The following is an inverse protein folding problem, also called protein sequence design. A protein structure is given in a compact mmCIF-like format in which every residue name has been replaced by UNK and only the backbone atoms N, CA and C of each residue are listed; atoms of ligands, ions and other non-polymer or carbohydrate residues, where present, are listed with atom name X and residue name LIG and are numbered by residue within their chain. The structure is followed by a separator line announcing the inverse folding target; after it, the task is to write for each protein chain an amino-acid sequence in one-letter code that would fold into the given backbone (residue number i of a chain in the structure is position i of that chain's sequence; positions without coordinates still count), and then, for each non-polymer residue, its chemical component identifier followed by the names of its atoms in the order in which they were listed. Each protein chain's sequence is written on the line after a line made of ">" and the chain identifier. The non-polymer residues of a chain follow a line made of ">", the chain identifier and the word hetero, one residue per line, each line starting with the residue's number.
data_IF_137859923080
#
_entry.id   IF_137859923080
#
_cell.length_a   1.000
_cell.length_b   1.000
_cell.length_c   1.000
_cell.angle_alpha   90.00
_cell.angle_beta   90.00
_cell.angle_gamma   90.00
#
_symmetry.space_group_name_H-M   'P 1'
#
loop_
_entity.id
_entity.type
_entity.pdbx_description
1 polymer ?
#
# COMPACT_ATOMS: atom_id res chain seq x y z
N UNK A 1 -0.60 39.38 -2.93
CA UNK A 1 -1.04 38.31 -1.97
C UNK A 1 -0.06 38.06 -0.97
N UNK A 2 1.32 36.98 -1.35
CA UNK A 2 2.57 37.17 -0.70
C UNK A 2 3.07 38.38 -0.21
N UNK A 3 3.25 39.33 -1.19
CA UNK A 3 3.79 40.64 -1.62
C UNK A 3 3.04 41.57 -0.01
N UNK A 4 2.19 41.72 0.06
CA UNK A 4 1.53 41.73 1.32
C UNK A 4 1.87 41.26 2.89
N UNK A 5 1.59 39.72 2.83
CA UNK A 5 2.78 39.33 4.32
C UNK A 5 3.57 40.14 4.33
N UNK A 6 4.26 39.80 3.48
CA UNK A 6 6.40 40.47 3.58
C UNK A 6 5.83 41.94 4.24
N UNK A 7 5.32 42.72 3.50
CA UNK A 7 5.30 44.61 4.11
C UNK A 7 4.67 44.12 5.60
N UNK A 8 3.08 43.51 5.66
CA UNK A 8 3.02 43.52 6.86
C UNK A 8 3.99 42.81 7.75
N UNK A 9 4.65 41.64 7.52
CA UNK A 9 5.41 41.05 8.48
C UNK A 9 7.27 41.76 9.12
N UNK A 10 6.72 43.02 7.75
CA UNK A 10 8.25 44.50 8.41
C UNK A 10 7.73 45.53 8.82
N UNK A 11 6.70 45.74 8.34
CA UNK A 11 5.70 47.34 9.36
C UNK A 11 5.74 46.35 11.07
N UNK A 12 5.83 45.13 10.98
CA UNK A 12 5.55 44.25 12.70
C UNK A 12 6.61 45.38 13.54
N UNK A 13 7.95 45.13 12.45
CA UNK A 13 9.50 45.08 12.98
C UNK A 13 10.05 47.06 13.66
N UNK A 14 9.07 47.65 12.26
CA UNK A 14 9.53 49.08 12.20
C UNK A 14 8.65 50.13 13.00
N UNK A 15 7.28 48.74 13.57
CA UNK A 15 6.36 50.19 14.37
C UNK A 15 5.77 49.43 15.02
N UNK A 16 6.38 49.31 16.43
CA UNK A 16 6.02 48.89 17.92
C UNK A 16 4.42 49.50 18.24
N UNK A 17 3.97 50.16 17.73
CA UNK A 17 2.53 50.84 18.05
C UNK A 17 0.94 49.20 17.57
N UNK A 18 1.75 48.79 16.58
CA UNK A 18 0.88 48.00 15.74
C UNK A 18 0.47 46.64 16.96
N UNK A 19 -1.01 46.48 16.77
CA UNK A 19 -1.56 45.25 17.79
C UNK A 19 -1.09 43.73 17.24
N UNK A 20 -0.05 43.88 17.65
CA UNK A 20 0.10 42.06 17.48
C UNK A 20 -0.92 40.88 17.13
N UNK A 21 -1.75 40.88 17.72
CA UNK A 21 -3.01 40.32 17.92
C UNK A 21 -3.91 40.61 16.44
N UNK A 22 -4.33 41.55 15.55
CA UNK A 22 -4.34 42.03 14.57
C UNK A 22 -3.51 41.86 13.71
N UNK A 23 -2.37 41.73 13.94
CA UNK A 23 -1.12 40.84 12.98
C UNK A 23 -1.31 39.38 12.55
N UNK A 24 -1.49 38.58 13.54
CA UNK A 24 -2.09 37.37 13.96
C UNK A 24 -3.33 37.05 13.01
N UNK A 25 -4.14 37.58 13.18
CA UNK A 25 -5.32 37.39 12.61
C UNK A 25 -5.23 37.84 10.69
N UNK A 26 -4.32 39.24 10.67
CA UNK A 26 -4.52 39.05 9.08
C UNK A 26 -3.33 38.77 8.79
N UNK A 27 -1.90 38.29 9.37
CA UNK A 27 -1.29 37.04 8.45
C UNK A 27 -2.02 35.59 8.37
N UNK A 28 -2.34 35.36 9.46
CA UNK A 28 -3.35 33.53 9.17
C UNK A 28 -3.97 33.90 7.46
N UNK A 29 -5.14 34.85 7.82
CA UNK A 29 -5.82 35.46 6.73
C UNK A 29 -4.86 35.01 5.54
N UNK A 30 -3.88 36.16 5.41
CA UNK A 30 -3.30 36.03 3.92
C UNK A 30 -2.44 34.79 3.39
N UNK A 31 -2.08 33.92 5.21
CA UNK A 31 -1.60 32.75 4.40
C UNK A 31 -1.89 31.77 4.02
N UNK A 32 -3.75 31.48 4.30
CA UNK A 32 -4.56 30.81 4.34
C UNK A 32 -5.24 31.11 2.55
N UNK A 33 -5.05 32.35 2.08
CA UNK A 33 -5.31 32.89 0.92
C UNK A 33 -4.31 32.60 0.14
N UNK A 34 -2.89 32.75 0.36
CA UNK A 34 -1.66 32.42 -0.58
C UNK A 34 -1.81 31.10 -0.91
N UNK A 35 -2.01 29.84 0.33
CA UNK A 35 -1.96 28.51 0.38
C UNK A 35 -3.10 28.10 -0.56
N UNK A 36 -4.04 28.49 -0.48
CA UNK A 36 -5.30 28.05 -1.41
C UNK A 36 -4.99 28.39 -2.82
N UNK A 37 -4.66 29.77 -2.91
CA UNK A 37 -4.35 29.92 -4.50
C UNK A 37 -2.98 28.77 -4.97
N UNK A 38 -2.19 28.55 -3.67
CA UNK A 38 -0.31 27.42 -4.28
C UNK A 38 -1.29 26.01 -5.00
N UNK A 39 -2.24 25.46 -3.92
CA UNK A 39 -2.35 24.16 -4.11
C UNK A 39 -4.27 24.30 -5.30
N UNK A 40 -4.72 24.37 -5.09
CA UNK A 40 -6.03 24.73 -5.47
C UNK A 40 -6.27 25.45 -6.71
N UNK A 41 -5.12 26.30 -6.77
CA UNK A 41 -5.34 27.79 -8.46
C UNK A 41 -3.93 27.11 -9.35
N UNK A 42 -3.50 25.80 -8.68
CA UNK A 42 -2.43 25.58 -9.19
C UNK A 42 -0.98 26.38 -9.94
N UNK A 43 -0.80 27.63 -8.98
CA UNK A 43 -0.09 29.08 -9.30
C UNK A 43 1.45 28.86 -8.67
N UNK A 44 2.29 27.53 -9.29
CA UNK A 44 3.59 27.11 -9.14
C UNK A 44 4.07 28.45 -8.58
N UNK A 45 4.15 29.88 -8.93
CA UNK A 45 4.63 31.29 -8.32
C UNK A 45 4.60 31.77 -6.95
N UNK A 46 3.76 31.81 -6.87
CA UNK A 46 2.58 31.67 -5.56
C UNK A 46 2.56 30.85 -4.59
N UNK A 47 2.97 29.58 -4.80
CA UNK A 47 3.81 28.20 -4.55
C UNK A 47 5.35 28.54 -3.96
N UNK A 48 6.00 29.15 -4.95
CA UNK A 48 7.55 29.34 -4.11
C UNK A 48 7.53 30.23 -3.98
N UNK A 49 6.22 31.75 -4.11
CA UNK A 49 6.64 32.92 -3.28
C UNK A 49 6.41 32.83 -1.86
N UNK A 50 5.09 31.60 -1.76
CA UNK A 50 4.41 31.64 -0.46
C UNK A 50 5.89 30.52 0.31
N UNK A 51 6.64 29.71 0.08
CA UNK A 51 7.83 29.16 0.61
C UNK A 51 8.99 29.93 0.87
N UNK A 52 9.09 31.00 0.07
CA UNK A 52 9.90 31.63 0.31
C UNK A 52 9.65 32.83 1.57
N UNK A 53 8.68 33.03 2.16
CA UNK A 53 8.06 33.67 2.49
C UNK A 53 7.83 33.06 4.36
N UNK A 54 7.75 31.63 4.03
CA UNK A 54 7.70 30.62 5.45
C UNK A 54 9.29 30.33 6.03
N UNK A 55 10.20 30.55 4.84
CA UNK A 55 11.28 30.70 5.26
C UNK A 55 12.29 31.82 6.03
N UNK A 56 11.53 33.18 5.58
CA UNK A 56 12.30 34.22 6.27
C UNK A 56 11.46 34.60 7.12
N UNK A 57 10.21 33.94 7.38
CA UNK A 57 9.61 34.19 8.64
C UNK A 57 9.91 33.50 10.32
N UNK A 58 9.91 31.62 9.86
CA UNK A 58 10.42 31.12 10.46
C UNK A 58 12.05 30.94 11.33
N UNK A 59 12.51 31.65 9.92
CA UNK A 59 14.11 32.72 10.60
C UNK A 59 14.05 33.62 11.48
N UNK A 60 13.14 34.52 11.33
CA UNK A 60 13.75 35.70 11.97
C UNK A 60 12.29 36.02 12.74
N UNK A 61 10.89 35.28 12.57
CA UNK A 61 9.85 35.00 14.02
C UNK A 61 10.30 35.53 15.22
N UNK A 62 11.37 34.98 15.91
CA UNK A 62 11.98 35.76 17.31
C UNK A 62 12.45 37.02 17.55
N UNK A 63 13.59 37.51 16.04
CA UNK A 63 13.89 38.68 16.32
C UNK A 63 13.16 39.75 16.19
N UNK A 64 11.96 39.19 14.82
CA UNK A 64 11.29 40.82 14.72
C UNK A 64 10.23 40.86 15.42
N UNK A 65 10.01 39.99 16.72
CA UNK A 65 9.11 39.94 17.60
C UNK A 65 9.48 40.80 18.88
N UNK A 66 10.35 41.40 18.74
CA UNK A 66 10.69 42.05 20.25
C UNK A 66 9.81 43.07 20.75
N UNK A 67 8.62 43.73 19.73
CA UNK A 67 7.62 44.63 20.25
C UNK A 67 6.77 43.52 20.34
N UNK A 68 6.44 42.29 20.59
CA UNK A 68 5.37 41.66 20.69
C UNK A 68 5.74 40.40 21.89
N UNK A 69 6.25 40.92 23.36
CA UNK A 69 6.75 39.74 24.29
C UNK A 69 5.54 39.17 24.82
N UNK A 70 4.15 38.87 24.94
CA UNK A 70 3.22 38.29 25.29
C UNK A 70 2.63 37.68 24.40
N UNK A 71 2.76 37.58 22.56
CA UNK A 71 2.36 36.74 21.55
C UNK A 71 3.41 35.68 21.15
N UNK A 72 3.27 34.58 21.35
CA UNK A 72 3.96 33.49 20.58
C UNK A 72 3.50 33.67 19.24
N UNK A 73 4.26 34.00 18.40
CA UNK A 73 3.54 33.78 16.68
C UNK A 73 3.52 32.41 16.32
N UNK A 74 2.41 31.54 15.97
CA UNK A 74 2.18 30.29 15.36
C UNK A 74 3.50 30.17 14.19
N UNK A 75 3.77 28.64 14.27
CA UNK A 75 4.62 28.36 13.44
C UNK A 75 3.69 28.11 11.84
N UNK A 76 4.40 28.72 11.32
CA UNK A 76 3.73 28.34 9.32
C UNK A 76 3.91 26.80 9.08
N UNK A 77 3.10 26.16 8.85
CA UNK A 77 2.87 25.07 8.06
C UNK A 77 4.30 24.75 7.12
N UNK A 78 4.93 24.01 7.33
CA UNK A 78 5.55 23.39 6.31
C UNK A 78 5.25 22.51 5.25
N UNK A 79 5.44 23.29 3.93
CA UNK A 79 4.48 22.55 3.01
C UNK A 79 6.22 22.12 1.90
N UNK A 80 5.60 20.98 1.10
CA UNK A 80 7.24 20.66 0.48
C UNK A 80 6.39 20.42 -1.36
N UNK A 81 7.31 21.30 -1.70
CA UNK A 81 7.41 21.84 -3.11
C UNK A 81 7.50 20.23 -3.52
N UNK A 82 6.74 19.69 -5.10
CA UNK A 82 7.41 18.80 -5.31
C UNK A 82 8.93 18.81 -6.46
N UNK A 83 10.00 18.78 -6.12
CA UNK A 83 11.14 19.29 -7.12
C UNK A 83 11.09 18.87 -8.90
N UNK A 84 9.68 18.02 -9.31
CA UNK A 84 9.47 17.33 -10.37
C UNK A 84 9.07 18.43 -11.16
N UNK A 85 8.29 19.60 -10.43
CA UNK A 85 7.17 20.88 -10.86
C UNK A 85 8.76 21.72 -11.72
N UNK A 86 9.18 21.12 -12.50
CA UNK A 86 9.52 22.21 -13.79
C UNK A 86 8.37 22.95 -14.76
N UNK A 87 9.13 24.11 -15.15
CA UNK A 87 8.12 24.89 -15.99
C UNK A 87 7.21 24.31 -17.10
N UNK A 88 7.80 22.58 -17.71
CA UNK A 88 6.77 22.24 -18.60
C UNK A 88 6.52 21.24 -18.06
N UNK A 89 4.95 21.62 -17.65
CA UNK A 89 3.92 20.04 -17.00
C UNK A 89 3.35 18.75 -17.68
N UNK A 90 4.60 17.89 -17.33
CA UNK A 90 4.35 16.60 -17.29
C UNK A 90 4.64 16.08 -15.44
N UNK A 91 3.12 16.47 -14.91
CA UNK A 91 3.11 15.62 -13.74
C UNK A 91 2.34 14.01 -14.50
N UNK A 92 3.62 13.20 -13.75
CA UNK A 92 2.85 12.09 -13.60
C UNK A 92 1.71 11.77 -13.18
N UNK A 93 0.64 11.73 -13.53
CA UNK A 93 -0.68 11.70 -13.06
C UNK A 93 -0.76 10.51 -11.79
N UNK A 94 -0.24 10.87 -11.06
CA UNK A 94 -0.79 10.40 -9.65
C UNK A 94 -2.17 9.60 -9.43
N UNK A 95 -2.18 8.41 -8.77
CA UNK A 95 -3.55 7.51 -8.93
C UNK A 95 -4.54 8.13 -8.06
N UNK A 96 -3.89 9.35 -6.72
CA UNK A 96 -4.89 9.79 -5.85
C UNK A 96 -5.50 10.77 -6.99
N UNK A 97 -4.87 11.47 -8.05
CA UNK A 97 -5.42 12.40 -8.88
C UNK A 97 -6.69 12.06 -9.59
N UNK A 98 -6.22 11.11 -10.31
CA UNK A 98 -7.46 10.00 -11.07
C UNK A 98 -8.93 9.69 -10.15
N UNK A 99 -8.09 9.31 -9.03
CA UNK A 99 -9.21 8.84 -8.04
C UNK A 99 -9.94 9.93 -7.26
N UNK A 100 -9.41 11.37 -7.57
CA UNK A 100 -10.30 12.68 -7.06
C UNK A 100 -11.58 13.33 -8.14
N UNK A 101 -10.65 12.90 -9.48
CA UNK A 101 -10.99 14.12 -10.45
C UNK A 101 -12.11 13.07 -11.70
N UNK A 102 -11.42 12.20 -11.93
CA UNK A 102 -12.10 11.56 -13.01
C UNK A 102 -13.56 11.18 -12.27
N UNK A 103 -14.20 10.97 -13.08
CA UNK A 103 -15.62 10.62 -13.40
C UNK A 103 -15.73 9.14 -12.83
N UNK A 104 -16.81 8.45 -12.40
CA UNK A 104 -16.66 6.80 -11.90
C UNK A 104 -16.58 6.16 -13.25
N UNK A 105 -17.25 6.50 -14.55
CA UNK A 105 -17.39 5.97 -15.49
C UNK A 105 -16.08 5.55 -16.08
N UNK A 106 -15.01 6.45 -15.95
CA UNK A 106 -13.95 6.09 -16.77
C UNK A 106 -13.00 6.01 -16.39
N UNK A 107 -12.96 5.66 -14.79
CA UNK A 107 -11.54 5.04 -14.23
C UNK A 107 -11.07 3.81 -14.32
N UNK A 108 -10.57 3.30 -15.05
CA UNK A 108 -9.65 2.49 -15.28
C UNK A 108 -9.16 1.41 -14.29
N UNK A 109 -9.08 1.88 -13.24
CA UNK A 109 -8.36 1.29 -12.18
C UNK A 109 -9.42 0.24 -11.42
N UNK A 110 -10.51 0.13 -11.21
CA UNK A 110 -11.47 -0.01 -11.18
C UNK A 110 -12.15 0.39 -9.74
N UNK A 111 -11.01 1.26 -9.01
CA UNK A 111 -11.38 1.75 -7.67
C UNK A 111 -12.99 2.77 -7.56
N UNK A 112 -13.09 2.82 -6.02
CA UNK A 112 -14.56 3.81 -5.92
C UNK A 112 -13.36 5.50 -5.96
N UNK A 113 -14.50 5.89 -6.18
CA UNK A 113 -13.86 7.77 -6.41
C UNK A 113 -13.83 8.20 -4.63
N UNK A 114 -12.79 9.37 -5.11
CA UNK A 114 -12.66 9.99 -3.52
C UNK A 114 -13.06 11.19 -3.75
N UNK A 115 -14.72 11.12 -3.21
CA UNK A 115 -15.38 12.46 -3.14
C UNK A 115 -15.02 13.83 -2.07
N UNK A 116 -16.06 14.76 -2.60
CA UNK A 116 -16.25 15.45 -0.88
C UNK A 116 -17.31 15.25 0.37
N UNK A 117 -17.76 14.15 0.10
CA UNK A 117 -18.79 13.50 0.85
C UNK A 117 -17.99 12.47 1.90
N UNK A 118 -17.23 11.96 1.05
CA UNK A 118 -16.67 10.71 1.03
C UNK A 118 -15.64 10.22 1.28
N UNK A 119 -14.69 10.39 2.66
CA UNK A 119 -13.17 10.27 2.69
C UNK A 119 -12.37 11.67 2.19
N UNK A 120 -13.61 12.85 2.87
CA UNK A 120 -13.03 14.55 2.65
C UNK A 120 -11.58 14.78 2.88
N UNK A 121 -10.91 14.11 4.01
CA UNK A 121 -9.55 14.81 4.61
C UNK A 121 -8.60 14.04 3.84
N UNK A 122 -8.64 12.69 2.97
CA UNK A 122 -7.90 12.33 2.17
C UNK A 122 -7.83 12.68 1.00
N UNK A 123 -9.42 13.38 0.00
CA UNK A 123 -9.89 14.12 -1.14
C UNK A 123 -8.50 15.74 -0.64
N UNK A 124 -8.71 16.14 0.42
CA UNK A 124 -7.87 17.16 0.47
C UNK A 124 -6.24 17.28 0.45
N UNK A 125 -5.71 15.93 0.95
CA UNK A 125 -4.85 15.51 1.32
C UNK A 125 -3.89 15.31 -0.19
N UNK A 126 -4.88 15.00 -0.97
CA UNK A 126 -4.36 14.93 -2.49
C UNK A 126 -4.43 15.52 -3.61
N UNK A 127 -5.33 17.09 -2.79
CA UNK A 127 -5.47 18.10 -3.76
C UNK A 127 -4.76 19.11 -3.08
N UNK A 128 -3.81 18.74 -1.85
CA UNK A 128 -2.42 19.83 -1.23
C UNK A 128 -1.21 18.95 -2.31
N UNK A 129 -1.46 17.96 -2.42
CA UNK A 129 -0.21 17.95 -3.25
C UNK A 129 0.47 17.02 -2.34
N UNK A 130 0.04 15.78 -1.50
CA UNK A 130 0.45 15.42 -0.25
C UNK A 130 0.88 16.07 1.14
N UNK A 131 0.58 17.45 1.21
CA UNK A 131 0.99 18.62 2.19
C UNK A 131 -0.32 17.85 2.94
N UNK A 132 0.10 18.57 4.48
CA UNK A 132 -1.36 18.56 5.45
C UNK A 132 -2.26 19.91 5.46
N UNK A 133 -3.13 19.23 5.53
CA UNK A 133 -4.35 20.90 5.43
C UNK A 133 -3.68 21.78 6.72
N UNK A 134 -3.77 23.03 5.93
CA UNK A 134 -3.45 23.94 7.00
C UNK A 134 -3.88 24.46 8.40
N UNK A 135 -3.13 24.34 9.47
CA UNK A 135 -3.82 24.46 10.65
C UNK A 135 -2.63 25.36 11.45
N UNK A 136 -3.07 25.92 12.63
CA UNK A 136 -2.23 26.49 13.22
C UNK A 136 -1.60 26.02 15.00
N UNK A 137 -2.32 24.93 15.38
CA UNK A 137 -1.52 24.34 16.35
C UNK A 137 -1.37 23.01 16.20
N UNK A 138 -0.89 22.44 17.59
CA UNK A 138 0.01 20.69 17.08
C UNK A 138 -1.23 20.07 17.05
N UNK A 139 -2.21 20.57 18.07
CA UNK A 139 -3.24 19.36 18.21
C UNK A 139 -4.19 19.19 17.35
N UNK A 140 -4.47 20.42 16.25
CA UNK A 140 -5.55 20.50 15.26
C UNK A 140 -4.27 19.34 13.90
N UNK A 141 -3.29 19.75 14.16
CA UNK A 141 -2.34 19.23 13.06
C UNK A 141 -2.20 17.35 13.75
N UNK A 142 -1.91 17.34 14.48
CA UNK A 142 -2.38 15.49 15.04
C UNK A 142 -3.44 15.53 14.59
N UNK A 143 -4.56 16.12 15.01
CA UNK A 143 -6.29 15.93 14.87
C UNK A 143 -6.04 15.73 12.93
N UNK A 144 -5.53 16.39 12.10
CA UNK A 144 -5.71 16.48 10.37
C UNK A 144 -5.04 15.01 10.27
N UNK A 145 -3.91 15.00 11.01
CA UNK A 145 -2.99 13.56 10.34
C UNK A 145 -4.17 12.45 11.16
N UNK A 146 -4.58 12.18 12.08
CA UNK A 146 -5.38 11.01 12.10
C UNK A 146 -6.65 11.07 11.47
N UNK A 147 -7.28 11.85 11.03
CA UNK A 147 -8.44 12.16 10.04
C UNK A 147 -7.86 11.53 9.20
N UNK A 148 -6.76 11.96 8.10
CA UNK A 148 -6.04 11.73 6.59
C UNK A 148 -5.84 9.98 7.17
N UNK A 149 -5.60 9.71 7.87
CA UNK A 149 -5.27 8.23 7.98
C UNK A 149 -6.42 7.13 8.25
N UNK A 150 -7.27 7.77 9.10
CA UNK A 150 -8.81 7.11 9.02
C UNK A 150 -9.33 7.12 8.02
N UNK A 151 -9.54 7.87 7.20
CA UNK A 151 -9.78 8.06 5.65
C UNK A 151 -9.38 7.06 4.59
N UNK A 152 -7.99 7.29 5.29
CA UNK A 152 -6.94 5.98 3.74
C UNK A 152 -7.25 4.88 4.66
N UNK A 153 -7.62 4.22 5.74
CA UNK A 153 -7.72 2.90 6.03
C UNK A 153 -9.38 2.81 5.72
N UNK A 154 -10.06 3.97 5.83
CA UNK A 154 -11.50 3.21 5.29
C UNK A 154 -11.23 2.92 3.86
N UNK A 155 -10.89 3.86 3.32
CA UNK A 155 -10.64 3.53 1.94
C UNK A 155 -9.86 2.24 1.06
N UNK A 156 -8.92 1.73 2.23
CA UNK A 156 -8.14 0.95 1.54
C UNK A 156 -9.48 -0.52 1.80
N UNK A 157 -9.91 -0.45 3.24
CA UNK A 157 -11.20 -1.52 3.80
C UNK A 157 -12.17 -1.44 2.91
N UNK A 158 -12.63 -0.63 2.08
CA UNK A 158 -13.71 -0.31 1.19
C UNK A 158 -13.23 -0.95 -0.23
N UNK A 159 -12.01 -0.62 -0.53
CA UNK A 159 -11.75 -1.03 -1.75
C UNK A 159 -10.80 -2.41 -1.73
N UNK A 160 -10.69 -2.99 -0.95
CA UNK A 160 -10.28 -4.32 -0.48
C UNK A 160 -10.31 -5.27 -1.40
N UNK A 161 -9.20 -5.87 -2.10
CA UNK A 161 -9.06 -6.84 -2.98
C UNK A 161 -9.07 -6.58 -4.46
N UNK A 162 -9.13 -5.31 -4.73
CA UNK A 162 -8.80 -4.89 -6.10
C UNK A 162 -7.58 -5.04 -6.44
N UNK A 163 -7.06 -5.13 -7.65
CA UNK A 163 -5.77 -5.43 -7.66
C UNK A 163 -4.43 -4.02 -7.86
N UNK A 164 -5.38 -2.79 -8.51
CA UNK A 164 -4.82 -1.47 -8.23
C UNK A 164 -4.66 -0.90 -6.97
N UNK A 165 -5.80 -1.26 -5.83
CA UNK A 165 -5.61 -0.98 -4.94
C UNK A 165 -4.00 -0.26 -4.30
N UNK A 166 -3.06 -1.25 -4.73
CA UNK A 166 -1.87 -1.34 -3.83
C UNK A 166 -0.86 -0.01 -4.54
N UNK A 167 -1.57 0.18 -5.96
CA UNK A 167 -0.87 1.10 -6.60
C UNK A 167 -0.58 3.16 -5.51
N UNK A 168 -1.94 2.63 -5.81
CA UNK A 168 -2.54 3.94 -4.53
C UNK A 168 -2.07 4.04 -3.30
N UNK A 169 -2.26 2.98 -2.40
CA UNK A 169 -1.48 2.15 -1.43
C UNK A 169 -0.15 2.73 -1.20
N UNK A 170 0.65 2.11 -2.23
CA UNK A 170 2.46 2.76 -2.18
C UNK A 170 2.40 4.17 -2.69
N UNK A 171 1.58 5.18 -3.25
CA UNK A 171 1.95 6.40 -3.65
C UNK A 171 1.44 7.11 -2.04
N UNK A 172 0.62 6.83 -1.38
CA UNK A 172 0.14 7.11 0.12
C UNK A 172 1.63 7.00 0.90
N UNK A 173 2.19 6.11 1.19
CA UNK A 173 3.48 5.87 1.71
C UNK A 173 4.33 6.32 1.34
N UNK A 174 4.69 6.05 0.24
CA UNK A 174 6.11 7.40 -0.45
C UNK A 174 5.62 8.69 -0.38
N UNK A 175 4.61 9.34 -0.49
CA UNK A 175 4.25 10.69 -0.58
C UNK A 175 4.04 11.34 0.52
N UNK A 176 3.15 10.51 1.05
CA UNK A 176 2.81 11.03 2.56
C UNK A 176 3.36 10.52 4.12
N UNK A 177 2.93 9.35 4.20
CA UNK A 177 3.16 8.63 5.19
C UNK A 177 4.42 8.33 6.06
N UNK A 178 5.07 7.84 4.92
CA UNK A 178 6.61 7.99 5.89
C UNK A 178 7.30 8.98 6.02
N UNK A 179 6.91 10.31 5.32
CA UNK A 179 7.49 11.73 5.62
C UNK A 179 6.81 12.07 6.77
N UNK A 180 5.89 11.77 7.79
CA UNK A 180 5.18 12.05 8.92
C UNK A 180 5.47 10.98 9.84
N UNK A 181 6.46 9.80 9.32
CA UNK A 181 6.53 8.66 10.59
C UNK A 181 6.47 9.02 12.29
N UNK A 182 7.96 9.98 12.14
CA UNK A 182 7.99 10.64 13.51
C UNK A 182 7.03 11.39 14.05
N UNK A 183 6.35 12.21 13.80
CA UNK A 183 4.68 12.88 14.05
C UNK A 183 3.79 12.03 14.77
N UNK A 184 3.97 10.69 13.64
CA UNK A 184 2.78 9.81 13.83
C UNK A 184 3.24 9.22 15.27
N UNK A 185 4.37 8.77 15.42
CA UNK A 185 5.35 7.85 16.49
C UNK A 185 5.31 8.96 17.99
N UNK A 186 4.83 10.67 17.85
CA UNK A 186 4.85 11.07 19.28
C UNK A 186 3.46 10.85 19.46
N UNK A 187 2.17 10.95 18.37
CA UNK A 187 0.86 10.22 18.50
C UNK A 187 0.71 9.09 19.53
N UNK A 188 1.47 8.38 18.60
CA UNK A 188 0.62 6.97 19.42
C UNK A 188 1.34 6.74 21.06
N UNK A 189 2.73 7.69 20.94
CA UNK A 189 3.07 7.81 22.64
C UNK A 189 1.78 8.37 23.36
N UNK A 190 1.76 9.65 23.64
CA UNK A 190 0.80 10.40 23.63
C UNK A 190 -0.87 9.48 23.81
N UNK A 191 -1.09 8.97 23.34
CA UNK A 191 -2.34 8.62 23.00
C UNK A 191 -2.51 7.09 23.77
N UNK A 192 -1.59 6.79 23.97
CA UNK A 192 -1.27 5.41 24.93
C UNK A 192 -1.12 5.79 26.14
N UNK A 193 -0.62 6.98 27.16
CA UNK A 193 -0.88 7.18 28.70
C UNK A 193 -2.51 7.54 28.67
N UNK A 194 -3.50 8.39 27.83
CA UNK A 194 -4.64 8.71 27.62
C UNK A 194 -5.63 8.81 26.50
N UNK A 195 -6.25 7.79 26.08
CA UNK A 195 -6.91 7.56 25.04
C UNK A 195 -7.78 8.15 24.39
N UNK A 196 -8.62 9.17 25.74
CA UNK A 196 -9.49 10.11 25.45
C UNK A 196 -9.81 11.93 25.47
N UNK A 197 -8.27 12.02 26.02
CA UNK A 197 -8.17 13.26 26.53
C UNK A 197 -7.95 14.44 25.41
N UNK A 198 -8.04 13.74 24.50
CA UNK A 198 -7.62 14.62 23.13
C UNK A 198 -8.54 13.93 21.73
N UNK A 199 -9.02 14.92 20.73
CA UNK A 199 -9.74 14.72 19.65
C UNK A 199 -8.57 13.32 18.57
N UNK A 200 -7.79 13.33 18.77
CA UNK A 200 -6.75 12.85 17.55
C UNK A 200 -6.48 11.56 18.69
N UNK A 201 -6.80 11.28 19.79
CA UNK A 201 -6.22 10.06 20.51
C UNK A 201 -7.80 9.37 20.37
N UNK A 202 -8.62 9.66 20.19
CA UNK A 202 -10.02 9.12 19.82
C UNK A 202 -9.91 8.73 18.45
N UNK A 203 -9.18 9.36 17.59
CA UNK A 203 -9.13 8.49 16.63
C UNK A 203 -8.16 7.70 16.46
N UNK A 204 -6.87 7.98 17.01
CA UNK A 204 -6.17 6.47 16.67
C UNK A 204 -6.86 5.23 17.71
N UNK A 205 -7.60 5.70 18.95
CA UNK A 205 -8.40 4.41 19.72
C UNK A 205 -8.96 3.65 18.04
N UNK A 206 -9.99 4.28 17.19
CA UNK A 206 -10.50 3.93 16.19
C UNK A 206 -9.65 2.91 15.27
N UNK A 207 -8.52 3.54 14.94
CA UNK A 207 -7.45 3.22 14.44
C UNK A 207 -6.84 1.83 14.73
N UNK A 208 -6.72 1.73 15.78
CA UNK A 208 -5.94 0.90 16.45
C UNK A 208 -6.77 -0.44 17.04
N UNK A 209 -8.01 -0.11 17.51
CA UNK A 209 -8.96 -1.38 17.85
C UNK A 209 -10.14 -1.71 16.73
N UNK A 210 -11.18 -0.21 16.23
CA UNK A 210 -11.72 -1.20 15.35
C UNK A 210 -11.29 -1.42 13.64
N UNK A 211 -10.09 -1.05 13.11
CA UNK A 211 -9.27 -0.92 12.47
C UNK A 211 -8.13 -1.77 12.28
N UNK A 212 -7.73 -2.69 13.25
CA UNK A 212 -6.68 -3.66 14.16
C UNK A 212 -5.71 -4.05 13.22
N UNK A 213 -6.12 -4.81 12.43
CA UNK A 213 -5.84 -5.33 11.09
C UNK A 213 -5.00 -4.20 10.48
N UNK A 214 -5.78 -3.50 9.51
CA UNK A 214 -5.36 -2.59 8.60
C UNK A 214 -4.78 -1.73 8.69
N UNK A 215 -4.71 -1.14 10.49
CA UNK A 215 -3.53 -0.17 10.71
C UNK A 215 -2.02 -0.97 11.22
N UNK A 216 -2.49 -2.20 11.68
CA UNK A 216 -1.42 -2.97 11.62
C UNK A 216 -0.58 -3.27 10.52
N UNK A 217 -1.43 -3.79 9.50
CA UNK A 217 -0.24 -3.84 8.50
C UNK A 217 -0.08 -2.50 7.44
N UNK A 218 -0.45 -1.59 7.89
CA UNK A 218 -0.10 -0.07 7.06
C UNK A 218 1.34 0.15 7.57
N UNK A 219 1.00 -0.05 9.21
CA UNK A 219 2.85 -0.19 9.98
C UNK A 219 3.70 -0.92 9.54
N UNK A 220 3.46 -2.09 9.33
CA UNK A 220 4.12 -3.50 8.72
C UNK A 220 4.68 -3.26 7.32
N UNK A 221 3.92 -2.33 6.47
CA UNK A 221 4.84 -1.79 5.28
C UNK A 221 5.24 -0.74 4.71
N UNK A 222 4.90 0.21 5.93
CA UNK A 222 6.31 1.38 5.93
C UNK A 222 7.13 1.33 6.72
N UNK A 223 7.14 0.20 7.35
CA UNK A 223 8.77 -0.80 8.02
C UNK A 223 9.23 -1.21 6.96
N UNK A 224 8.67 -1.75 6.08
CA UNK A 224 9.54 -2.34 5.22
C UNK A 224 9.84 -1.48 4.05
N UNK A 225 9.35 -0.59 3.41
CA UNK A 225 9.78 0.52 2.92
C UNK A 225 10.82 1.32 3.36
N UNK A 226 10.57 1.54 4.60
CA UNK A 226 12.29 2.37 5.22
C UNK A 226 13.17 1.35 5.71
N UNK A 227 12.90 -0.16 5.57
CA UNK A 227 14.10 -0.76 5.26
C UNK A 227 14.51 -1.07 3.88
N UNK A 228 13.82 -0.79 3.00
CA UNK A 228 14.88 -0.91 1.63
C UNK A 228 13.64 -1.56 1.00
N UNK A 229 13.12 -2.66 1.51
CA UNK A 229 12.12 -3.80 1.46
C UNK A 229 11.20 -2.71 -0.33
N UNK A 230 10.99 -2.58 -0.67
CA UNK A 230 10.04 -1.67 -1.63
C UNK A 230 9.47 -2.85 -2.90
N UNK A 231 10.03 -4.12 -2.86
CA UNK A 231 9.64 -5.06 -3.98
C UNK A 231 8.17 -5.90 -3.08
N UNK A 232 7.73 -5.55 -1.60
CA UNK A 232 6.92 -6.92 -1.07
C UNK A 232 5.80 -6.07 -0.30
N UNK A 233 5.14 -5.07 -0.31
CA UNK A 233 4.67 -4.26 -0.05
C UNK A 233 2.98 -4.80 -1.09
N UNK A 234 2.85 -6.30 0.08
CA UNK A 234 1.83 -6.91 -0.16
C UNK A 234 0.62 -6.36 0.89
N UNK A 235 -0.56 -6.15 0.78
CA UNK A 235 -1.03 -6.12 1.83
C UNK A 235 -2.29 -7.29 2.03
N UNK A 236 -2.29 -8.29 3.12
CA UNK A 236 -3.13 -9.31 2.96
C UNK A 236 -4.27 -9.52 3.07
N UNK A 237 -5.20 -8.91 2.21
CA UNK A 237 -6.27 -9.44 1.82
C UNK A 237 -6.11 -10.75 1.82
N UNK A 238 -6.67 -11.53 2.80
CA UNK A 238 -7.45 -12.90 3.16
C UNK A 238 -8.36 -12.99 2.09
N UNK A 239 -8.23 -13.01 1.11
CA UNK A 239 -9.32 -14.50 0.07
C UNK A 239 -8.52 -13.59 -1.44
N UNK A 240 -7.98 -12.49 -1.93
CA UNK A 240 -8.16 -12.49 -3.47
C UNK A 240 -6.46 -13.03 -4.10
N UNK A 241 -5.87 -13.88 -3.40
CA UNK A 241 -4.99 -14.49 -3.93
C UNK A 241 -5.21 -15.09 -5.31
N UNK A 242 -6.09 -13.74 -6.45
CA UNK A 242 -6.77 -14.43 -8.04
C UNK A 242 -5.07 -14.05 -8.41
N UNK A 243 -4.64 -15.33 -9.60
CA UNK A 243 -3.70 -15.22 -10.75
C UNK A 243 -4.18 -13.45 -11.27
N UNK A 244 -5.02 -13.04 -11.48
CA UNK A 244 -5.62 -11.67 -12.22
C UNK A 244 -5.22 -10.49 -11.24
N UNK A 245 -5.06 -10.55 -10.25
CA UNK A 245 -4.75 -9.76 -9.35
C UNK A 245 -3.32 -9.82 -9.42
N UNK A 246 -2.39 -10.78 -10.11
CA UNK A 246 -1.00 -10.45 -9.63
C UNK A 246 -0.72 -10.33 -11.01
N UNK A 247 -1.43 -11.32 -12.00
CA UNK A 247 -0.94 -10.29 -13.73
C UNK A 247 -0.74 -8.77 -14.19
N UNK A 248 -2.44 -8.13 -13.29
CA UNK A 248 -2.33 -6.72 -13.30
C UNK A 248 -1.58 -6.11 -12.66
N UNK A 249 -0.95 -6.34 -11.44
CA UNK A 249 0.09 -5.68 -11.44
C UNK A 249 1.28 -6.02 -11.84
N UNK A 250 1.68 -7.18 -12.38
CA UNK A 250 3.24 -7.05 -13.21
C UNK A 250 3.08 -6.08 -14.87
N UNK A 251 1.54 -5.98 -15.19
CA UNK A 251 1.50 -5.90 -16.20
C UNK A 251 1.47 -4.24 -16.15
N UNK A 252 0.83 -3.82 -15.35
CA UNK A 252 1.45 -2.02 -14.99
C UNK A 252 3.29 -2.03 -14.98
N UNK A 253 4.02 -3.14 -14.66
CA UNK A 253 5.63 -2.43 -14.62
C UNK A 253 6.54 -3.14 -15.90
N UNK A 254 6.73 -1.64 -16.44
CA UNK A 254 7.31 -2.27 -17.92
C UNK A 254 8.48 -2.88 -17.54
N UNK A 255 9.14 -2.66 -16.59
CA UNK A 255 10.38 -3.42 -16.02
C UNK A 255 10.26 -4.89 -16.25
N UNK A 256 9.27 -5.77 -15.52
CA UNK A 256 8.89 -6.86 -15.76
C UNK A 256 8.02 -7.55 -16.63
N UNK A 257 7.29 -6.70 -17.78
CA UNK A 257 6.98 -7.32 -18.77
C UNK A 257 7.82 -7.53 -19.54
N UNK A 258 9.60 -7.01 -19.75
CA UNK A 258 10.63 -7.43 -20.61
C UNK A 258 11.37 -8.78 -19.73
N UNK A 259 10.90 -9.42 -18.00
CA UNK A 259 11.38 -10.29 -17.61
C UNK A 259 10.62 -11.32 -17.49
N UNK A 260 9.64 -11.08 -17.91
CA UNK A 260 8.37 -12.54 -18.07
C UNK A 260 8.44 -13.37 -18.86
N UNK A 261 9.43 -12.92 -19.95
CA UNK A 261 9.52 -14.45 -20.64
C UNK A 261 10.49 -15.23 -20.39
N UNK A 262 11.64 -14.85 -19.70
CA UNK A 262 12.97 -15.48 -18.94
C UNK A 262 12.52 -16.28 -17.63
N UNK A 263 11.66 -15.61 -17.27
CA UNK A 263 10.94 -16.31 -16.02
C UNK A 263 10.10 -17.64 -16.06
N UNK A 264 9.08 -17.58 -16.90
CA UNK A 264 8.51 -18.41 -17.99
C UNK A 264 9.32 -19.45 -17.98
N UNK A 265 10.37 -19.08 -18.82
CA UNK A 265 11.77 -20.18 -19.65
C UNK A 265 11.93 -20.58 -18.70
N UNK A 266 12.44 -20.14 -16.94
CA UNK A 266 13.30 -20.58 -16.50
C UNK A 266 12.11 -21.68 -15.43
N UNK A 267 10.72 -21.13 -15.18
CA UNK A 267 9.88 -22.34 -14.73
C UNK A 267 9.76 -23.21 -15.33
N UNK A 268 9.53 -23.78 -17.03
CA UNK A 268 9.46 -24.59 -17.81
C UNK A 268 10.48 -25.64 -17.77
N UNK A 269 12.11 -24.57 -17.93
CA UNK A 269 13.18 -25.41 -17.74
C UNK A 269 13.33 -26.12 -16.60
N UNK A 270 13.01 -25.68 -15.16
CA UNK A 270 13.05 -26.37 -13.97
C UNK A 270 11.81 -27.28 -14.10
N UNK A 271 10.73 -27.09 -14.18
CA UNK A 271 10.03 -28.35 -14.71
C UNK A 271 10.31 -29.89 -14.99
N UNK A 272 10.98 -29.09 -16.58
CA UNK A 272 11.71 -30.04 -17.45
C UNK A 272 12.63 -30.73 -16.99
N UNK A 273 13.90 -30.35 -16.35
CA UNK A 273 15.12 -30.62 -15.30
C UNK A 273 14.63 -31.68 -14.48
N UNK A 274 13.64 -31.12 -13.37
CA UNK A 274 12.96 -32.21 -12.29
C UNK A 274 12.38 -33.46 -13.06
N UNK A 275 11.26 -33.32 -14.04
CA UNK A 275 10.41 -34.44 -14.35
C UNK A 275 11.78 -35.27 -15.06
N UNK A 276 12.85 -35.06 -15.84
CA UNK A 276 13.83 -35.82 -16.45
C UNK A 276 14.53 -36.52 -15.30
N UNK A 277 15.02 -35.31 -13.96
CA UNK A 277 16.13 -36.03 -12.93
C UNK A 277 14.84 -37.20 -12.04
N UNK A 278 13.91 -36.92 -12.43
CA UNK A 278 13.14 -38.00 -11.43
C UNK A 278 12.51 -39.22 -11.88
N UNK A 279 12.59 -39.52 -13.43
CA UNK A 279 12.75 -40.65 -14.35
C UNK A 279 13.53 -41.80 -13.92
N UNK A 280 15.04 -41.11 -13.23
CA UNK A 280 15.79 -42.22 -12.66
C UNK A 280 15.31 -42.68 -11.18
N UNK A 281 14.55 -41.59 -10.45
CA UNK A 281 14.55 -41.91 -9.31
C UNK A 281 12.90 -43.34 -9.22
N UNK A 282 12.42 -42.80 -9.96
CA UNK A 282 10.98 -43.99 -10.69
C UNK A 282 11.75 -45.07 -10.93
N UNK A 283 12.83 -45.32 -11.54
CA UNK A 283 13.24 -46.46 -11.77
C UNK A 283 14.20 -47.37 -10.40
N UNK A 284 14.68 -46.35 -9.67
CA UNK A 284 15.10 -46.53 -8.10
C UNK A 284 14.31 -47.22 -7.58
N UNK A 285 13.34 -46.54 -7.26
CA UNK A 285 12.12 -46.96 -6.28
C UNK A 285 11.09 -48.15 -7.18
N UNK A 286 11.46 -48.51 -8.05
CA UNK A 286 11.01 -49.60 -8.82
C UNK A 286 12.13 -50.89 -8.25
N UNK A 287 13.25 -50.52 -8.35
CA UNK A 287 14.30 -51.96 -8.10
C UNK A 287 14.09 -51.56 -6.70
N UNK A 288 13.48 -51.15 -5.53
CA UNK A 288 13.76 -50.95 -4.31
C UNK A 288 12.42 -51.90 -3.47
N UNK A 289 11.26 -51.47 -4.35
CA UNK A 289 10.09 -52.28 -3.93
C UNK A 289 10.21 -53.26 -4.59
N UNK A 290 9.97 -53.60 -5.46
CA UNK A 290 9.73 -55.08 -6.25
C UNK A 290 10.63 -56.28 -5.63
N UNK A 291 11.76 -56.14 -4.56
CA UNK A 291 12.81 -56.80 -4.32
C UNK A 291 12.05 -57.37 -3.05
N UNK A 292 11.04 -56.65 -2.30
CA UNK A 292 10.48 -57.29 -1.08
C UNK A 292 9.53 -58.30 -1.11
N UNK A 293 8.62 -58.51 -1.73
CA UNK A 293 7.39 -59.55 -1.97
C UNK A 293 8.04 -60.81 -2.88
N UNK A 294 8.52 -61.63 -2.38
CA UNK A 294 8.80 -62.68 -2.45
C UNK A 294 9.58 -63.44 -1.10
N UNK A 295 9.21 -63.59 -0.10
CA UNK A 295 9.59 -64.97 0.67
C UNK A 295 8.54 -65.17 1.57
N UNK A 296 7.99 -66.77 1.53
CA UNK A 296 7.35 -67.49 1.93
C UNK A 296 6.36 -67.14 3.10
N UNK A 297 4.87 -67.27 3.33
CA UNK A 297 3.97 -68.14 4.31
C UNK A 297 3.87 -69.43 3.63
N UNK A 298 4.26 -70.68 4.51
CA UNK A 298 3.94 -72.16 4.36
C UNK A 298 3.23 -71.58 6.01
N UNK A 299 1.98 -72.10 5.83
CA UNK A 299 0.83 -72.64 6.78
C UNK A 299 -0.06 -74.04 6.68
N UNK A 300 0.19 -74.63 7.24
CA UNK A 300 -0.29 -75.77 6.75
C UNK A 300 -1.96 -76.01 7.99
N UNK A 301 -2.72 -76.78 7.31
CA UNK A 301 -3.57 -77.89 8.48
C UNK A 301 -3.99 -77.30 9.72
N UNK A 302 -5.18 -77.04 10.39
CA UNK A 302 -6.46 -78.09 9.99
C UNK A 302 -7.90 -76.63 10.72
N UNK A 303 -8.93 -76.95 10.71
CA UNK A 303 -9.77 -78.36 10.07
C UNK A 303 -11.33 -77.55 9.75
N UNK A 304 -12.63 -78.22 9.66
CA UNK A 304 -14.00 -77.78 10.09
C UNK A 304 -14.95 -77.96 9.11
N UNK A 305 -15.51 -79.24 8.54
CA UNK A 305 -16.56 -78.75 8.08
C UNK A 305 -17.23 -78.90 6.67
N UNK A 306 -17.11 -79.54 5.64
CA UNK A 306 -18.04 -80.31 4.48
C UNK A 306 -19.36 -79.54 4.66
N UNK A 307 -20.12 -79.45 3.38
CA UNK A 307 -21.25 -79.50 2.78
C UNK A 307 -21.07 -80.03 1.10
N UNK A 308 -21.02 -81.17 0.76
CA UNK A 308 -22.04 -82.03 -0.48
C UNK A 308 -22.56 -81.16 -1.44
N UNK A 309 -22.07 -81.25 -2.36
CA UNK A 309 -22.68 -82.25 -3.75
C UNK A 309 -22.10 -82.07 -5.33
N UNK A 310 -21.99 -83.08 -5.87
CA UNK A 310 -22.23 -83.78 -7.38
C UNK A 310 -21.73 -82.49 -8.63
N UNK A 311 -20.60 -83.35 -8.76
CA UNK A 311 -20.64 -83.57 -10.65
C UNK A 311 -21.25 -82.90 -11.63
N UNK A 312 -20.48 -82.50 -12.79
CA UNK A 312 -20.45 -83.59 -13.76
C UNK A 312 -19.60 -83.25 -15.05
N UNK A 313 -18.91 -84.43 -15.13
CA UNK A 313 -18.27 -84.71 -16.72
C UNK A 313 -18.54 -84.20 -17.48
N UNK A 314 -17.75 -84.07 -18.45
CA UNK A 314 -16.92 -83.82 -18.99
C UNK A 314 -16.07 -83.49 -20.42
N UNK A 315 -14.86 -82.89 -20.72
CA UNK A 315 -14.92 -83.90 -22.25
C UNK A 315 -13.24 -83.12 -22.54
N UNK A 316 -12.10 -83.96 -22.76
CA UNK A 316 -10.97 -83.47 -23.40
C UNK A 316 -11.43 -83.61 -25.01
N UNK A 317 -10.33 -82.46 -25.92
CA UNK A 317 -9.64 -83.33 -26.74
C UNK A 317 -8.52 -82.78 -27.08
N UNK A 318 -7.47 -83.18 -27.57
CA UNK A 318 -6.14 -82.96 -27.81
C UNK A 318 -5.63 -83.01 -29.16
N UNK A 319 -5.51 -82.36 -30.08
CA UNK A 319 -4.22 -82.64 -30.74
C UNK A 319 -3.76 -81.72 -31.79
N UNK A 320 -1.82 -81.42 -31.92
CA UNK A 320 -1.34 -81.42 -33.38
C UNK A 320 -1.83 -80.53 -34.56
N UNK A 321 -0.42 -79.27 -33.64
CA UNK A 321 0.19 -78.43 -34.72
C UNK A 321 0.09 -78.90 -36.15
N UNK A 322 -0.32 -77.67 -36.99
CA UNK A 322 0.87 -77.28 -38.46
C UNK A 322 1.75 -75.99 -37.94
N UNK A 323 2.64 -76.31 -38.46
CA UNK A 323 3.69 -75.04 -39.01
C UNK A 323 3.53 -74.48 -40.34
N UNK A 324 2.80 -73.47 -40.69
CA UNK A 324 3.03 -72.80 -41.73
C UNK A 324 3.63 -71.11 -41.84
N UNK A 325 5.03 -71.21 -41.72
CA UNK A 325 5.77 -69.84 -42.18
C UNK A 325 5.59 -69.48 -43.42
N UNK A 326 4.86 -68.41 -43.80
CA UNK A 326 5.61 -68.22 -45.35
C UNK A 326 5.58 -66.36 -45.19
N UNK A 327 6.58 -65.37 -45.35
CA UNK A 327 6.82 -63.99 -44.74
C UNK A 327 6.43 -63.25 -45.87
N UNK A 328 5.50 -61.82 -46.18
CA UNK A 328 5.83 -60.99 -46.00
C UNK A 328 5.26 -59.93 -45.25
#
# INVERSE_FOLDING_TARGET
>A
MVRELYNKYYDLRDNPKIDCSTFLEYCKHKYTEAWNNCFHGDNADVCYQLNSFRIDYEKNRTSHLAPCPHITLPELPEFKLDPSSNKNGLINDKIGKQLVDEPPETNTLGLTKITTYKYKELRSLILLKYNIPLVYTEDEKRSAMMNILLSFIRYCKENNGHANLILFMNEFLEYYYIKQVNEYEKIYTDCTSNKYAKYYCTLFTICSEDFKKEFSELKKNADKYIKGNKGSIVWSSRENTSMENLISIFRNNPYILHILPAIVALILFSILFYSYKCTDVRYWLRKNILKRTKKNFNIDEEDVVDSTNNNFDSSNFNSKKRIVRLSY
#
